data_IF_926911086663
#
_entry.id   IF_926911086663
#
_cell.length_a   1.000
_cell.length_b   1.000
_cell.length_c   1.000
_cell.angle_alpha   90.00
_cell.angle_beta   90.00
_cell.angle_gamma   90.00
#
_symmetry.space_group_name_H-M   'P 1'
#
loop_
_entity.id
_entity.type
_entity.pdbx_description
1 polymer ?
#
# COMPACT_ATOMS: atom_id res chain seq x y z
N UNK A 1 -20.73 -7.61 21.43
CA UNK A 1 -20.30 -7.08 19.86
C UNK A 1 -19.20 -7.44 19.40
N UNK A 2 -18.80 -8.33 19.14
CA UNK A 2 -17.58 -8.85 18.15
C UNK A 2 -17.71 -8.26 17.03
N UNK A 3 -16.50 -7.42 17.05
CA UNK A 3 -16.65 -6.69 15.46
C UNK A 3 -15.81 -7.81 14.49
N UNK A 4 -16.27 -8.47 13.78
CA UNK A 4 -15.83 -9.30 12.49
C UNK A 4 -15.03 -8.42 11.83
N UNK A 5 -13.94 -8.99 11.99
CA UNK A 5 -12.62 -8.56 11.53
C UNK A 5 -13.06 -8.59 9.87
N UNK A 6 -13.01 -7.48 8.58
CA UNK A 6 -13.31 -7.78 7.69
C UNK A 6 -12.66 -9.06 7.06
N UNK A 7 -12.63 -9.93 6.56
CA UNK A 7 -11.40 -11.49 6.15
C UNK A 7 -10.56 -10.91 5.09
N UNK A 8 -9.38 -10.27 5.33
CA UNK A 8 -8.47 -10.11 4.74
C UNK A 8 -7.86 -10.90 3.47
N UNK A 9 -8.94 -11.17 2.39
CA UNK A 9 -8.78 -12.39 1.92
C UNK A 9 -8.00 -11.98 0.10
N UNK A 10 -7.89 -10.61 -0.07
CA UNK A 10 -7.28 -10.20 -1.23
C UNK A 10 -6.13 -9.17 -0.97
N UNK A 11 -5.50 -9.53 -1.95
CA UNK A 11 -3.98 -8.02 -1.75
C UNK A 11 -4.17 -6.91 -1.56
N UNK A 12 -5.77 -6.30 -2.01
CA UNK A 12 -6.02 -5.13 -1.82
C UNK A 12 -6.37 -4.69 -0.83
N UNK A 13 -7.26 -5.78 -0.03
CA UNK A 13 -7.47 -5.89 1.86
C UNK A 13 -6.12 -6.07 2.49
N UNK A 14 -5.03 -6.50 1.90
CA UNK A 14 -3.97 -6.64 2.31
C UNK A 14 -3.00 -5.25 3.03
N UNK A 15 -3.10 -4.32 1.47
CA UNK A 15 -2.60 -3.39 1.43
C UNK A 15 -3.22 -1.94 1.89
N UNK A 16 -4.44 -2.07 2.06
CA UNK A 16 -5.42 -1.38 2.65
C UNK A 16 -5.22 -1.33 4.76
N UNK A 17 -5.17 -2.64 4.65
CA UNK A 17 -5.22 -2.66 6.28
C UNK A 17 -3.22 -2.56 6.62
N UNK A 18 -2.06 -2.57 5.64
CA UNK A 18 -1.07 -2.27 5.57
C UNK A 18 -1.04 -0.66 6.03
N UNK A 19 -1.89 -0.08 5.05
CA UNK A 19 -1.31 1.40 5.25
C UNK A 19 -2.39 2.16 5.74
N UNK A 20 -3.71 1.85 5.91
CA UNK A 20 -5.23 2.82 6.67
C UNK A 20 -5.37 2.32 7.68
N UNK A 21 -4.99 1.02 8.54
CA UNK A 21 -5.72 0.69 9.18
C UNK A 21 -6.77 0.64 9.99
N UNK A 22 -7.60 0.07 10.76
CA UNK A 22 -8.78 0.23 11.75
C UNK A 22 -8.77 0.91 12.55
N UNK A 23 -8.19 1.73 12.89
CA UNK A 23 -8.02 2.85 13.97
C UNK A 23 -7.21 3.80 13.73
N UNK A 24 -7.81 4.98 14.36
CA UNK A 24 -7.44 6.26 14.69
C UNK A 24 -5.61 6.95 14.44
N UNK A 25 -4.47 5.76 13.68
CA UNK A 25 -2.95 5.87 13.81
C UNK A 25 -2.60 6.10 12.41
N UNK A 26 -3.30 6.85 11.35
CA UNK A 26 -2.68 7.14 9.97
C UNK A 26 -2.07 6.60 9.11
N UNK A 27 -1.95 7.39 7.97
CA UNK A 27 -1.18 6.37 6.94
C UNK A 27 0.10 6.18 7.22
N UNK A 28 0.59 5.01 7.10
CA UNK A 28 1.72 4.19 7.55
C UNK A 28 2.30 2.50 7.22
N UNK A 29 2.77 1.62 7.81
CA UNK A 29 3.31 0.68 7.56
C UNK A 29 2.93 -0.81 8.21
N UNK A 30 2.05 -1.32 8.51
CA UNK A 30 1.18 -2.06 9.13
C UNK A 30 0.95 -3.57 9.07
N UNK A 31 2.45 -4.05 9.18
CA UNK A 31 2.67 -5.44 8.50
C UNK A 31 1.80 -6.31 9.76
N UNK A 32 1.51 -5.73 10.97
CA UNK A 32 1.13 -7.15 11.65
C UNK A 32 -0.63 -6.75 12.11
N UNK A 33 -1.03 -6.12 10.69
CA UNK A 33 -2.61 -5.91 10.61
C UNK A 33 -2.83 -7.38 9.99
N UNK A 34 -1.98 -8.07 9.21
CA UNK A 34 -2.47 -9.24 8.18
C UNK A 34 -2.13 -10.02 9.03
N UNK A 35 -3.13 -10.58 9.57
CA UNK A 35 -2.92 -12.62 10.17
C UNK A 35 -2.78 -13.34 9.19
N UNK A 36 -3.17 -13.41 8.04
CA UNK A 36 -2.97 -14.27 7.62
C UNK A 36 -0.97 -13.86 6.75
N UNK A 37 -0.55 -15.18 6.78
CA UNK A 37 1.36 -15.28 6.58
C UNK A 37 1.41 -14.75 5.37
N UNK A 38 0.66 -15.92 4.48
CA UNK A 38 1.05 -15.84 3.05
C UNK A 38 0.73 -14.27 2.25
N UNK A 39 -0.37 -13.59 2.82
CA UNK A 39 -1.18 -12.55 2.30
C UNK A 39 0.13 -11.33 2.93
N UNK A 40 0.32 -11.30 3.80
CA UNK A 40 1.72 -10.54 4.76
C UNK A 40 2.99 -10.35 3.96
N UNK A 41 2.93 -11.58 3.57
CA UNK A 41 4.00 -11.75 2.61
C UNK A 41 4.28 -11.40 1.17
N UNK A 42 3.31 -11.05 0.39
CA UNK A 42 2.95 -10.55 -0.40
C UNK A 42 3.12 -9.23 -0.68
N UNK A 43 2.16 -8.84 0.61
CA UNK A 43 1.95 -6.97 0.84
C UNK A 43 3.26 -6.53 0.99
N UNK A 44 3.91 -7.12 2.04
CA UNK A 44 5.12 -6.51 2.01
C UNK A 44 5.99 -6.23 1.10
N UNK A 45 6.25 -7.53 0.64
CA UNK A 45 6.84 -7.91 -0.84
C UNK A 45 6.96 -6.53 -1.60
N UNK A 46 5.53 -6.43 -2.21
CA UNK A 46 4.70 -5.12 -2.55
C UNK A 46 5.22 -4.08 -2.28
N UNK A 47 5.12 -3.13 -0.68
CA UNK A 47 5.27 -2.49 -0.53
C UNK A 47 7.11 -2.01 -0.27
N UNK A 48 8.05 -3.17 0.02
CA UNK A 48 9.68 -3.33 0.20
C UNK A 48 9.92 -2.78 -1.39
N UNK A 49 8.92 -3.41 -2.89
CA UNK A 49 9.36 -2.79 -4.06
C UNK A 49 8.80 -1.35 -4.10
N UNK A 50 7.88 -1.08 -4.00
CA UNK A 50 7.36 0.35 -4.09
C UNK A 50 8.53 1.34 -2.83
N UNK A 51 9.44 0.37 -1.66
CA UNK A 51 10.29 1.60 -1.12
C UNK A 51 11.70 1.97 -2.25
N UNK A 52 11.56 0.69 -2.69
CA UNK A 52 12.90 1.13 -3.82
C UNK A 52 12.78 2.41 -4.89
N UNK A 53 11.31 2.86 -4.62
CA UNK A 53 11.24 3.93 -5.72
C UNK A 53 11.85 5.49 -4.78
N UNK A 54 13.18 5.52 -5.44
CA UNK A 54 13.69 7.25 -4.81
C UNK A 54 12.80 8.63 -5.21
N UNK A 55 12.90 9.05 -5.23
CA UNK A 55 12.30 10.40 -5.38
C UNK A 55 13.39 11.32 -6.29
N UNK A 56 12.89 10.94 -7.68
CA UNK A 56 14.07 11.73 -8.72
C UNK A 56 13.39 13.39 -8.38
N UNK A 57 14.95 13.70 -7.47
CA UNK A 57 15.23 15.31 -7.27
C UNK A 57 13.73 16.59 -7.34
N UNK A 58 13.88 17.08 -6.47
CA UNK A 58 12.49 18.18 -5.94
C UNK A 58 11.29 17.70 -7.30
N UNK A 59 10.73 16.78 -7.54
CA UNK A 59 9.70 16.76 -8.74
C UNK A 59 8.71 18.02 -8.15
N UNK A 60 8.49 18.91 -9.23
CA UNK A 60 7.85 19.66 -9.21
C UNK A 60 5.87 19.26 -9.00
N UNK A 61 5.78 18.31 -9.55
CA UNK A 61 4.42 17.19 -9.40
C UNK A 61 4.89 16.35 -8.58
N UNK A 62 4.33 16.35 -7.41
CA UNK A 62 4.66 14.66 -6.76
C UNK A 62 3.17 14.07 -6.98
N UNK A 63 1.82 14.24 -6.74
CA UNK A 63 0.79 13.43 -7.55
C UNK A 63 1.18 13.10 -8.72
N UNK A 64 2.16 13.28 -10.06
CA UNK A 64 2.13 12.83 -11.12
C UNK A 64 3.29 11.77 -10.75
N UNK A 65 4.14 12.10 -9.84
CA UNK A 65 5.55 11.15 -9.83
C UNK A 65 4.75 10.00 -9.06
N UNK A 66 3.48 10.24 -7.54
CA UNK A 66 3.35 9.28 -7.23
C UNK A 66 2.58 7.99 -8.03
N UNK A 67 1.42 8.99 -9.08
CA UNK A 67 0.68 8.23 -10.12
C UNK A 67 1.66 7.04 -10.96
N UNK A 68 2.56 8.09 -11.43
CA UNK A 68 3.68 6.68 -12.62
C UNK A 68 3.86 5.37 -11.91
N UNK A 69 4.83 5.66 -10.55
CA UNK A 69 5.88 5.14 -10.11
C UNK A 69 4.50 3.89 -9.77
N UNK A 70 3.50 4.24 -8.37
CA UNK A 70 2.60 3.52 -8.07
C UNK A 70 1.91 2.50 -9.41
N UNK A 71 1.93 3.23 -10.53
CA UNK A 71 1.38 2.59 -11.90
C UNK A 71 2.47 1.02 -12.53
N UNK A 72 3.42 1.54 -12.16
CA UNK A 72 4.80 0.58 -12.94
C UNK A 72 4.61 0.01 -11.96
N UNK A 73 4.61 -0.30 -10.74
CA UNK A 73 4.18 -1.64 -9.27
C UNK A 73 3.05 -2.35 -9.84
N UNK A 74 2.09 -1.71 -10.07
CA UNK A 74 0.53 -2.21 -10.22
C UNK A 74 0.61 -3.29 -11.26
N UNK A 75 1.12 -2.78 -12.75
CA UNK A 75 2.02 -3.49 -13.91
C UNK A 75 2.05 -4.74 -14.00
N UNK A 76 3.54 -4.68 -12.70
CA UNK A 76 4.11 -5.40 -12.75
C UNK A 76 3.27 -6.97 -11.21
N UNK A 77 1.88 -6.90 -11.11
CA UNK A 77 1.10 -7.59 -9.61
C UNK A 77 -0.36 -6.97 -10.31
N UNK A 78 -0.43 -8.00 -11.35
CA UNK A 78 -2.13 -8.42 -11.60
C UNK A 78 -3.19 -8.49 -10.72
N UNK A 79 -2.45 -8.55 -9.74
CA UNK A 79 -3.78 -8.89 -8.26
C UNK A 79 -4.12 -7.84 -8.02
N UNK A 80 -3.30 -6.60 -8.21
CA UNK A 80 -3.78 -5.22 -7.24
C UNK A 80 -5.07 -4.50 -7.99
N UNK A 81 -5.74 -4.64 -7.84
CA UNK A 81 -7.10 -3.52 -7.77
C UNK A 81 -7.16 -1.98 -7.46
N UNK A 82 -7.85 -1.93 -8.07
CA UNK A 82 -8.16 0.03 -7.78
C UNK A 82 -7.66 0.22 -6.22
N UNK A 83 -8.58 -0.37 -5.32
CA UNK A 83 -8.50 -0.10 -3.79
C UNK A 83 -6.77 -0.42 -3.23
N UNK A 84 -6.27 -1.43 -3.89
CA UNK A 84 -4.62 -1.48 -3.03
C UNK A 84 -3.83 -0.86 -4.15
N UNK A 85 -3.87 0.18 -5.42
CA UNK A 85 -3.84 1.35 -5.94
C UNK A 85 -3.68 2.40 -5.25
N UNK A 86 -4.51 2.76 -4.79
CA UNK A 86 -4.93 3.96 -4.30
C UNK A 86 -4.63 3.84 -2.65
N UNK A 87 -4.73 2.77 -2.05
CA UNK A 87 -3.43 2.54 -0.71
C UNK A 87 -1.83 2.85 -0.67
N UNK A 88 -1.31 2.29 -2.21
CA UNK A 88 -0.06 2.59 -2.61
C UNK A 88 0.13 3.83 -2.91
N UNK A 89 -0.37 4.93 -3.32
CA UNK A 89 -0.39 6.21 -4.06
C UNK A 89 -0.45 6.81 -2.56
N UNK A 90 -1.24 6.41 -1.38
CA UNK A 90 -1.41 6.95 -0.56
C UNK A 90 0.38 7.18 0.70
N UNK A 91 0.53 5.81 0.83
CA UNK A 91 1.85 5.43 1.39
C UNK A 91 2.88 6.07 0.40
N UNK A 92 2.97 6.22 -0.55
CA UNK A 92 3.99 6.65 -1.74
C UNK A 92 4.05 8.24 -1.32
N UNK A 93 2.72 9.07 -1.09
CA UNK A 93 2.51 10.33 -0.84
C UNK A 93 2.97 10.44 0.36
N UNK A 94 2.75 9.66 1.30
CA UNK A 94 3.16 10.20 2.76
C UNK A 94 4.51 9.95 2.76
N UNK A 95 5.27 9.20 1.93
CA UNK A 95 6.80 8.85 2.35
C UNK A 95 7.66 9.97 2.24
N UNK A 96 6.81 10.81 0.74
CA UNK A 96 7.96 11.97 0.26
C UNK A 96 7.47 13.66 0.41
N UNK A 97 6.71 13.53 1.59
CA UNK A 97 5.96 14.51 2.54
C UNK A 97 7.09 14.49 3.56
#
# INVERSE_FOLDING_TARGET
MTFAQPVVDTVDDGLRAYVWGATATGIGRHPERITDLELRRRTVAIVTELDTVALDSPTRDVPDWVAREVDDVVARHPEIGADGADALRSLLAWMVR
#
